data_IF_831848361384
#
_entry.id   IF_831848361384
#
_cell.length_a   1.000
_cell.length_b   1.000
_cell.length_c   1.000
_cell.angle_alpha   90.00
_cell.angle_beta   90.00
_cell.angle_gamma   90.00
#
_symmetry.space_group_name_H-M   'P 1'
#
loop_
_entity.id
_entity.type
_entity.pdbx_description
1 polymer ?
#
# COMPACT_ATOMS: atom_id res chain seq x y z
N UNK A 1 43.00 31.78 67.70
CA UNK A 1 43.02 31.86 66.15
C UNK A 1 41.49 30.67 65.70
N UNK A 2 40.78 30.77 66.11
CA UNK A 2 40.03 30.15 65.56
C UNK A 2 39.56 29.62 64.04
N UNK A 3 39.82 28.68 63.66
CA UNK A 3 39.28 27.77 62.73
C UNK A 3 38.00 27.13 62.49
N UNK A 4 36.90 28.16 61.44
CA UNK A 4 35.36 27.67 61.13
C UNK A 4 35.94 26.75 60.45
N UNK A 5 34.98 25.22 60.32
CA UNK A 5 35.13 24.38 59.87
C UNK A 5 33.62 24.64 58.93
N UNK A 6 33.36 24.81 57.56
CA UNK A 6 32.10 24.97 56.76
C UNK A 6 31.71 23.55 56.23
N UNK A 7 31.16 23.09 56.86
CA UNK A 7 30.45 21.43 55.92
C UNK A 7 29.62 21.61 55.03
N UNK A 8 29.60 22.10 53.69
CA UNK A 8 29.00 21.99 52.64
C UNK A 8 28.33 20.72 52.67
N UNK A 9 26.75 20.55 52.66
CA UNK A 9 25.71 19.54 52.50
C UNK A 9 25.73 19.06 50.90
N UNK A 10 26.06 18.73 49.95
CA UNK A 10 25.56 18.50 48.88
C UNK A 10 24.22 17.79 48.61
N UNK A 11 23.45 18.38 48.58
CA UNK A 11 21.98 17.79 48.40
C UNK A 11 21.49 17.11 46.90
N UNK A 12 21.89 15.82 46.33
CA UNK A 12 22.08 15.38 45.31
C UNK A 12 20.35 15.34 44.76
N UNK A 13 19.88 16.24 44.10
CA UNK A 13 19.14 16.10 43.48
C UNK A 13 18.92 15.39 42.18
N UNK A 14 18.40 14.03 42.31
CA UNK A 14 18.27 12.99 41.30
C UNK A 14 17.32 13.58 40.46
N UNK A 15 17.56 14.13 39.21
CA UNK A 15 16.94 14.38 38.39
C UNK A 15 16.26 12.93 37.32
N UNK A 16 15.10 12.41 37.70
CA UNK A 16 14.71 11.53 37.00
C UNK A 16 14.37 11.62 35.62
N UNK A 17 15.34 11.12 34.36
CA UNK A 17 14.70 11.24 32.99
C UNK A 17 14.03 10.76 32.86
N UNK A 18 12.47 10.94 32.46
CA UNK A 18 11.49 10.48 32.04
C UNK A 18 11.43 10.61 30.57
N UNK A 19 12.62 9.43 29.98
CA UNK A 19 12.51 8.93 28.64
C UNK A 19 11.56 8.70 28.45
N UNK A 20 10.28 9.99 27.52
CA UNK A 20 9.78 9.82 26.35
C UNK A 20 9.66 8.88 25.19
N UNK A 21 8.80 7.53 25.24
CA UNK A 21 9.20 6.95 24.29
C UNK A 21 8.23 7.24 23.61
N UNK A 22 9.16 8.18 22.77
CA UNK A 22 7.78 8.28 20.98
C UNK A 22 7.64 7.33 20.16
N UNK A 23 6.49 6.91 20.57
CA UNK A 23 6.09 5.78 19.39
C UNK A 23 6.15 6.53 18.00
N UNK A 24 6.90 5.98 17.65
CA UNK A 24 7.18 6.29 15.70
C UNK A 24 6.13 5.76 15.68
N UNK A 25 5.21 6.63 14.64
CA UNK A 25 4.16 6.32 13.93
C UNK A 25 4.91 5.77 12.49
N UNK A 26 4.86 4.57 12.30
CA UNK A 26 5.57 3.52 11.30
C UNK A 26 4.22 3.80 9.87
N UNK A 27 4.53 4.60 9.43
CA UNK A 27 3.83 4.76 7.70
C UNK A 27 4.20 3.29 6.65
N UNK A 28 2.80 3.13 6.47
CA UNK A 28 2.64 2.71 4.89
C UNK A 28 3.29 3.48 3.94
N UNK A 29 3.88 3.20 2.95
CA UNK A 29 3.53 4.18 1.66
C UNK A 29 3.26 3.04 0.62
N UNK A 30 2.73 3.46 -0.68
CA UNK A 30 2.54 2.58 -1.60
C UNK A 30 2.72 3.40 -2.84
N UNK A 31 4.03 2.78 -3.27
CA UNK A 31 4.29 3.63 -5.02
C UNK A 31 3.61 3.14 -5.79
N UNK A 32 2.72 3.64 -6.77
CA UNK A 32 2.04 3.24 -7.64
C UNK A 32 3.09 3.94 -9.11
N UNK A 33 3.61 3.08 -9.95
CA UNK A 33 3.93 4.33 -11.24
C UNK A 33 3.21 2.99 -12.09
N UNK A 34 2.63 4.26 -13.36
CA UNK A 34 2.20 4.14 -14.58
C UNK A 34 2.78 4.14 -15.44
N UNK A 35 3.34 3.33 -15.80
CA UNK A 35 4.13 3.81 -17.91
C UNK A 35 3.19 3.84 -18.60
N UNK A 36 2.79 4.96 -19.40
CA UNK A 36 2.09 4.97 -20.67
C UNK A 36 2.96 4.59 -21.92
N UNK A 37 2.68 3.18 -22.28
CA UNK A 37 3.56 2.66 -23.44
C UNK A 37 2.12 3.42 -24.54
N UNK A 38 3.06 4.04 -25.76
CA UNK A 38 1.92 4.39 -27.14
C UNK A 38 1.84 3.02 -28.00
N UNK A 39 1.18 2.11 -27.81
CA UNK A 39 0.48 1.24 -27.97
C UNK A 39 -0.70 1.36 -29.18
N UNK A 40 -0.24 1.40 -30.66
CA UNK A 40 -0.75 1.56 -31.01
C UNK A 40 -2.12 1.98 -31.32
N UNK A 41 -2.44 3.26 -31.62
CA UNK A 41 -3.74 4.00 -31.83
C UNK A 41 -4.31 4.01 -30.40
N UNK A 42 -4.30 5.15 -29.41
CA UNK A 42 -5.55 5.46 -28.97
C UNK A 42 -5.98 5.35 -27.60
N UNK A 43 -5.77 4.66 -26.66
CA UNK A 43 -5.76 4.03 -25.70
C UNK A 43 -5.01 5.07 -24.52
N UNK A 44 -5.01 6.11 -24.11
CA UNK A 44 -3.92 6.83 -23.03
C UNK A 44 -4.80 6.21 -21.17
N UNK A 45 -4.05 5.94 -20.86
CA UNK A 45 -4.40 6.07 -18.96
C UNK A 45 -3.63 6.63 -18.06
N UNK A 46 -4.51 7.33 -17.30
CA UNK A 46 -3.80 8.44 -16.43
C UNK A 46 -4.27 7.81 -15.03
N UNK A 47 -3.43 7.93 -13.63
CA UNK A 47 -3.85 7.94 -12.57
C UNK A 47 -4.37 9.30 -11.93
N UNK A 48 -4.93 9.24 -10.93
CA UNK A 48 -5.61 10.56 -9.97
C UNK A 48 -4.20 10.85 -8.98
N UNK A 49 -3.86 9.69 -8.72
CA UNK A 49 -2.79 10.08 -7.54
C UNK A 49 -1.47 8.30 -8.38
N UNK A 50 -0.49 8.76 -8.13
CA UNK A 50 0.44 8.09 -8.45
C UNK A 50 1.19 7.58 -7.11
N UNK A 51 0.79 8.07 -5.68
CA UNK A 51 1.33 7.82 -4.28
C UNK A 51 -0.14 7.46 -3.95
N UNK A 52 -0.07 6.56 -3.38
CA UNK A 52 -1.03 6.28 -2.13
C UNK A 52 -0.60 5.78 -1.01
N UNK A 53 -0.45 6.52 0.60
CA UNK A 53 -0.61 6.43 1.49
C UNK A 53 -1.92 5.64 2.00
N UNK A 54 -1.42 4.14 2.94
CA UNK A 54 -2.00 3.28 3.16
C UNK A 54 -2.74 3.61 4.63
N UNK A 55 -1.47 4.67 5.64
CA UNK A 55 -2.03 5.06 6.60
C UNK A 55 -0.88 3.66 7.99
N UNK A 56 -1.11 4.20 9.23
CA UNK A 56 -0.70 2.63 9.69
C UNK A 56 -2.36 2.26 10.71
N UNK A 57 -1.74 0.98 10.21
CA UNK A 57 -2.73 0.15 10.27
C UNK A 57 -2.34 -0.67 11.50
N UNK A 58 -3.35 -1.08 12.31
CA UNK A 58 -3.19 -2.35 13.48
C UNK A 58 -2.89 -3.70 13.04
N UNK A 59 -2.22 -4.98 12.93
CA UNK A 59 -2.27 -6.05 12.10
C UNK A 59 -3.23 -7.07 12.78
N UNK A 60 -3.93 -6.80 13.92
CA UNK A 60 -5.32 -7.64 14.01
C UNK A 60 -6.60 -6.91 13.32
N UNK A 61 -6.55 -5.84 12.78
CA UNK A 61 -7.53 -5.25 11.80
C UNK A 61 -7.67 -5.81 10.61
N UNK A 62 -5.78 -6.04 10.21
CA UNK A 62 -6.00 -6.21 8.73
C UNK A 62 -6.70 -7.46 8.79
N UNK A 63 -7.50 -7.47 7.10
CA UNK A 63 -7.94 -8.70 6.77
C UNK A 63 -6.99 -9.75 6.00
N UNK A 64 -7.75 -11.37 5.74
CA UNK A 64 -6.79 -12.09 5.03
C UNK A 64 -6.56 -11.71 3.39
N UNK A 65 -5.28 -11.70 3.03
CA UNK A 65 -4.96 -12.03 1.29
C UNK A 65 -6.35 -12.76 0.56
N UNK A 66 -7.25 -11.48 -0.43
CA UNK A 66 -8.19 -12.06 -1.16
C UNK A 66 -9.68 -11.42 -0.30
N UNK A 67 -9.41 -11.35 0.77
CA UNK A 67 -10.79 -10.74 1.64
C UNK A 67 -10.84 -9.07 1.97
N UNK A 68 -11.65 -8.37 1.20
CA UNK A 68 -11.94 -6.90 1.49
C UNK A 68 -12.59 -6.63 2.74
N UNK A 69 -11.97 -5.60 3.27
CA UNK A 69 -12.65 -5.00 4.69
C UNK A 69 -12.13 -3.76 4.60
N UNK A 70 -13.52 -2.88 4.61
CA UNK A 70 -13.91 -1.15 4.47
C UNK A 70 -13.22 -0.62 5.22
N UNK A 71 -12.86 -0.99 6.51
CA UNK A 71 -12.02 -0.13 7.62
C UNK A 71 -10.72 0.10 7.51
N UNK A 72 -10.36 -0.77 6.29
CA UNK A 72 -8.72 -0.88 6.19
C UNK A 72 -8.05 -0.56 5.10
N UNK A 73 -9.12 -1.04 3.91
CA UNK A 73 -8.61 -1.06 2.28
C UNK A 73 -9.90 0.13 1.96
N UNK A 74 -9.27 1.40 2.64
CA UNK A 74 -10.63 2.08 2.44
C UNK A 74 -9.54 3.39 0.76
N UNK A 75 -8.21 3.00 0.61
CA UNK A 75 -7.94 4.00 0.07
C UNK A 75 -8.28 3.84 -1.10
N UNK A 76 -8.99 4.91 -1.91
CA UNK A 76 -9.07 4.50 -3.36
C UNK A 76 -8.37 5.35 -4.51
N UNK A 77 -8.23 4.70 -5.73
CA UNK A 77 -7.94 5.42 -6.73
C UNK A 77 -8.56 5.45 -8.07
N UNK A 78 -8.29 6.31 -8.97
CA UNK A 78 -9.23 6.28 -10.45
C UNK A 78 -8.28 6.11 -11.12
N UNK A 79 -8.59 4.99 -11.93
CA UNK A 79 -7.44 5.27 -13.54
C UNK A 79 -8.62 5.89 -14.64
N UNK A 80 -8.09 7.03 -15.11
CA UNK A 80 -8.69 7.42 -16.62
C UNK A 80 -8.22 7.77 -17.52
N UNK A 81 -9.55 6.51 -18.26
CA UNK A 81 -8.71 6.65 -20.01
C UNK A 81 -9.07 7.54 -20.71
N UNK A 82 -8.57 8.14 -22.12
CA UNK A 82 -8.53 9.11 -22.60
C UNK A 82 -8.23 8.36 -23.81
N UNK A 83 -8.92 8.75 -25.39
CA UNK A 83 -8.66 8.32 -26.51
C UNK A 83 -9.83 7.45 -27.40
N UNK A 84 -9.96 7.30 -27.96
CA UNK A 84 -10.93 6.79 -29.17
C UNK A 84 -11.09 5.19 -29.01
N UNK A 85 -10.10 4.74 -28.80
CA UNK A 85 -9.98 3.52 -28.35
C UNK A 85 -10.19 2.07 -27.41
N UNK A 86 -10.31 3.18 -26.19
CA UNK A 86 -10.58 3.28 -25.20
C UNK A 86 -12.12 2.80 -24.78
N UNK A 87 -12.75 2.66 -25.74
CA UNK A 87 -14.69 3.11 -25.22
C UNK A 87 -15.43 1.41 -25.58
N UNK A 88 -15.56 0.66 -25.39
CA UNK A 88 -16.42 0.00 -25.25
C UNK A 88 -17.58 -0.28 -26.27
N UNK A 89 -17.60 -0.02 -27.63
CA UNK A 89 -18.34 -0.09 -28.20
C UNK A 89 -18.22 0.51 -30.02
N UNK A 90 -16.89 -0.56 -30.63
CA UNK A 90 -16.62 -0.11 -31.73
C UNK A 90 -15.27 -0.84 -31.98
N UNK A 91 -15.16 -2.13 -31.52
CA UNK A 91 -14.26 -2.55 -32.03
C UNK A 91 -12.76 -3.55 -31.63
N UNK A 92 -12.86 -2.84 -29.78
CA UNK A 92 -12.03 -3.72 -29.35
C UNK A 92 -11.88 -3.54 -27.71
N UNK A 93 -12.72 -4.13 -26.72
CA UNK A 93 -12.60 -4.20 -25.89
C UNK A 93 -11.64 -4.32 -25.15
N UNK A 94 -11.17 -3.60 -23.95
CA UNK A 94 -9.83 -3.56 -23.26
C UNK A 94 -10.45 -3.25 -21.84
N UNK A 95 -9.31 -4.29 -21.08
CA UNK A 95 -9.08 -4.11 -20.20
C UNK A 95 -7.86 -3.30 -18.86
N UNK A 96 -7.68 -3.57 -17.96
CA UNK A 96 -6.60 -2.73 -17.05
C UNK A 96 -5.90 -4.49 -16.87
N UNK A 97 -4.91 -4.16 -16.73
CA UNK A 97 -4.36 -5.21 -16.06
C UNK A 97 -3.11 -4.69 -15.23
N UNK A 98 -3.18 -5.04 -13.77
CA UNK A 98 -2.38 -4.40 -12.57
C UNK A 98 -1.44 -5.86 -12.03
N UNK A 99 0.06 -4.84 -12.82
CA UNK A 99 1.08 -6.07 -12.98
C UNK A 99 1.83 -5.30 -11.81
N UNK A 100 2.98 -6.32 -11.03
CA UNK A 100 3.91 -6.23 -9.96
C UNK A 100 4.18 -7.95 -9.74
N UNK A 101 5.15 -7.46 -8.10
CA UNK A 101 5.05 -8.67 -7.80
C UNK A 101 4.36 -9.35 -7.17
N UNK A 102 3.96 -10.46 -7.40
CA UNK A 102 3.20 -11.01 -6.70
C UNK A 102 3.64 -11.76 -4.93
N UNK A 103 2.94 -11.80 -4.14
CA UNK A 103 2.78 -12.68 -3.17
C UNK A 103 3.42 -13.84 -3.06
N UNK A 104 4.29 -14.32 -2.05
CA UNK A 104 4.96 -15.85 -2.00
C UNK A 104 3.65 -17.17 -1.76
N UNK A 105 2.89 -16.24 -1.22
CA UNK A 105 1.75 -17.40 -0.34
C UNK A 105 0.81 -18.06 -1.47
N UNK A 106 -0.46 -17.03 -2.19
CA UNK A 106 -1.14 -17.41 -2.54
C UNK A 106 -1.04 -16.48 -4.11
N UNK A 107 -0.36 -15.42 -4.33
CA UNK A 107 -0.25 -14.69 -5.28
C UNK A 107 -1.30 -14.17 -5.52
N UNK A 108 -2.30 -13.83 -4.91
CA UNK A 108 -3.31 -13.26 -5.01
C UNK A 108 -3.69 -11.76 -4.44
N UNK A 109 -2.46 -11.21 -4.04
CA UNK A 109 -1.90 -9.44 -3.35
C UNK A 109 -0.25 -9.74 -4.26
N UNK A 110 -0.01 -8.33 -3.61
CA UNK A 110 1.19 -7.76 -4.41
C UNK A 110 2.14 -7.66 -3.06
N UNK A 111 3.35 -8.08 -3.43
CA UNK A 111 4.51 -8.10 -2.32
C UNK A 111 4.70 -7.07 -1.61
N UNK A 112 5.26 -7.20 -0.21
CA UNK A 112 5.83 -6.29 0.57
C UNK A 112 7.05 -6.37 0.18
N UNK A 113 7.54 -4.87 -0.87
CA UNK A 113 9.41 -4.94 -1.53
C UNK A 113 9.83 -3.79 -0.14
N UNK A 114 8.99 -3.67 1.13
CA UNK A 114 10.13 -2.84 1.81
C UNK A 114 11.09 -4.20 2.45
N UNK A 115 12.68 -4.21 2.87
CA UNK A 115 13.90 -4.80 3.39
C UNK A 115 14.01 -4.50 4.53
N UNK A 116 15.12 -5.48 5.09
CA UNK A 116 15.46 -4.97 6.65
C UNK A 116 14.74 -5.16 7.77
N UNK A 117 15.05 -4.86 8.84
CA UNK A 117 14.41 -4.93 10.34
C UNK A 117 13.70 -4.11 10.18
N UNK A 118 13.30 -3.48 9.67
CA UNK A 118 11.85 -2.62 10.16
C UNK A 118 11.04 -2.87 9.01
N UNK A 119 11.27 -4.02 8.10
CA UNK A 119 9.95 -4.45 6.96
C UNK A 119 8.94 -5.45 7.76
N UNK A 120 7.80 -5.06 7.45
CA UNK A 120 6.78 -5.72 7.80
C UNK A 120 6.76 -7.60 7.34
N UNK A 121 6.39 -8.58 8.04
CA UNK A 121 6.59 -9.79 7.83
C UNK A 121 5.26 -10.30 7.74
N UNK A 122 5.21 -11.11 6.53
CA UNK A 122 3.37 -11.92 6.58
C UNK A 122 2.53 -10.60 6.28
N UNK A 123 2.76 -10.01 5.30
CA UNK A 123 1.93 -8.59 5.30
C UNK A 123 2.17 -8.20 3.33
N UNK A 124 0.90 -8.25 2.98
CA UNK A 124 0.42 -8.20 1.66
C UNK A 124 0.04 -6.63 1.52
N UNK A 125 0.06 -6.24 -0.18
CA UNK A 125 -0.97 -4.96 -0.21
C UNK A 125 -1.96 -6.06 -1.32
N UNK A 126 -3.38 -5.47 -1.28
CA UNK A 126 -4.82 -6.16 -1.91
C UNK A 126 -4.66 -5.11 -2.63
N UNK A 127 -5.63 -5.36 -4.08
CA UNK A 127 -6.26 -4.70 -4.62
C UNK A 127 -7.50 -5.13 -5.26
N UNK A 128 -8.33 -3.99 -5.02
CA UNK A 128 -9.49 -4.50 -5.04
C UNK A 128 -10.32 -3.75 -6.35
N UNK A 129 -11.41 -4.33 -7.21
CA UNK A 129 -11.89 -3.61 -8.00
C UNK A 129 -13.57 -2.43 -7.16
N UNK A 130 -14.14 -2.09 -8.20
CA UNK A 130 -15.36 -1.24 -7.59
C UNK A 130 -16.74 -2.07 -6.86
N UNK A 131 -16.17 -3.13 -8.02
CA UNK A 131 -16.87 -4.34 -6.71
C UNK A 131 -16.67 -5.10 -5.46
N UNK A 132 -15.97 -4.98 -5.06
CA UNK A 132 -14.64 -4.90 -3.72
C UNK A 132 -14.49 -6.58 -4.45
N UNK A 133 -14.28 -7.12 -5.56
CA UNK A 133 -13.55 -7.69 -5.83
C UNK A 133 -11.87 -7.86 -5.89
N UNK A 134 -10.96 -9.23 -5.37
CA UNK A 134 -9.64 -8.86 -5.83
C UNK A 134 -9.43 -9.08 -6.66
N UNK A 135 -8.17 -8.33 -7.51
CA UNK A 135 -7.65 -8.29 -8.40
C UNK A 135 -6.19 -8.68 -8.51
N UNK A 136 -6.07 -9.91 -8.63
CA UNK A 136 -5.18 -10.98 -8.50
C UNK A 136 -4.20 -10.31 -9.69
N UNK A 137 -2.56 -9.80 -8.91
CA UNK A 137 -1.53 -9.56 -9.78
C UNK A 137 -1.16 -10.55 -10.98
N UNK A 138 -0.91 -9.70 -12.38
CA UNK A 138 -0.56 -10.46 -13.46
C UNK A 138 -1.47 -11.19 -13.81
N UNK A 139 -2.63 -11.26 -13.02
CA UNK A 139 -3.74 -12.43 -14.27
C UNK A 139 -5.28 -11.88 -14.32
N UNK A 140 -5.34 -10.92 -13.42
CA UNK A 140 -6.67 -10.00 -13.19
C UNK A 140 -6.88 -9.75 -15.12
N UNK A 141 -7.62 -9.87 -15.85
CA UNK A 141 -8.09 -8.55 -16.79
C UNK A 141 -9.28 -7.69 -16.18
N UNK A 142 -9.39 -6.85 -16.00
CA UNK A 142 -10.39 -6.12 -15.31
C UNK A 142 -11.07 -5.44 -16.41
N UNK A 143 -12.10 -5.62 -16.89
CA UNK A 143 -12.49 -5.09 -18.01
C UNK A 143 -13.95 -3.33 -17.84
N UNK A 144 -13.12 -2.77 -18.84
CA UNK A 144 -13.28 -1.19 -18.51
C UNK A 144 -14.93 -1.30 -18.93
N UNK A 145 -15.92 -0.31 -17.90
CA UNK A 145 -17.49 -0.05 -18.52
C UNK A 145 -17.75 1.30 -19.27
N UNK A 146 -16.51 2.15 -18.42
CA UNK A 146 -16.44 3.42 -18.46
C UNK A 146 -15.15 4.35 -18.65
N UNK A 147 -14.75 5.14 -18.94
CA UNK A 147 -13.62 6.06 -18.94
C UNK A 147 -12.91 6.21 -17.67
N UNK A 148 -13.35 6.39 -16.23
CA UNK A 148 -12.99 6.05 -15.33
C UNK A 148 -13.06 4.72 -14.43
N UNK A 149 -12.14 4.08 -13.89
CA UNK A 149 -12.08 3.02 -13.45
C UNK A 149 -11.72 2.91 -11.68
N UNK A 150 -12.54 2.95 -11.02
CA UNK A 150 -12.76 2.96 -9.51
C UNK A 150 -11.77 1.57 -8.82
N UNK A 151 -10.65 1.80 -8.07
CA UNK A 151 -10.37 0.51 -7.55
C UNK A 151 -9.51 1.13 -6.16
N UNK A 152 -9.52 -0.21 -5.13
CA UNK A 152 -9.04 0.38 -3.42
C UNK A 152 -7.58 -1.08 -3.53
N UNK A 153 -7.16 0.13 -2.42
CA UNK A 153 -6.21 -0.84 -2.00
C UNK A 153 -6.01 -0.75 -0.65
N UNK A 154 -5.47 -1.70 -0.20
CA UNK A 154 -5.12 -2.37 1.06
C UNK A 154 -4.04 -3.01 1.42
N UNK A 155 -4.07 -2.89 3.04
CA UNK A 155 -2.91 -3.95 3.54
C UNK A 155 -3.61 -4.87 3.89
N UNK A 156 -2.97 -6.17 3.92
CA UNK A 156 -3.83 -7.79 4.14
C UNK A 156 -2.67 -8.73 4.59
N UNK A 157 -2.94 -9.39 5.31
CA UNK A 157 -2.20 -10.73 5.91
C UNK A 157 -1.92 -11.84 5.22
N UNK A 158 -1.02 -11.96 4.90
CA UNK A 158 -0.53 -13.95 4.08
C UNK A 158 -1.05 -14.70 5.06
N UNK A 159 -1.46 -15.83 3.73
CA UNK A 159 -1.60 -16.96 4.96
C UNK A 159 -0.15 -17.58 4.88
N UNK A 160 -0.39 -18.47 5.78
CA UNK A 160 1.45 -19.48 6.35
C UNK A 160 2.42 -18.81 6.16
N UNK A 161 2.11 -17.16 6.41
CA UNK A 161 3.51 -16.73 7.28
C UNK A 161 2.68 -15.83 8.53
N UNK A 162 3.66 -16.19 9.50
CA UNK A 162 3.62 -15.07 10.69
C UNK A 162 3.75 -13.56 10.36
N UNK A 163 2.43 -12.53 11.14
CA UNK A 163 2.87 -11.59 10.47
C UNK A 163 3.24 -10.43 11.59
N UNK A 164 4.35 -9.63 11.26
CA UNK A 164 5.09 -8.52 12.55
C UNK A 164 4.95 -6.86 12.12
N UNK A 165 4.94 -6.29 12.92
CA UNK A 165 5.03 -5.08 12.50
C UNK A 165 6.21 -4.63 11.55
N UNK A 166 5.73 -3.37 11.04
CA UNK A 166 6.71 -2.52 10.34
C UNK A 166 6.66 -1.95 8.62
N UNK A 167 7.32 -1.59 8.05
CA UNK A 167 6.84 -0.98 6.97
C UNK A 167 6.63 -1.58 5.79
N UNK A 168 5.49 -1.54 4.97
CA UNK A 168 4.77 -2.22 3.68
C UNK A 168 5.09 -1.04 2.76
N UNK A 169 5.47 -1.51 1.46
CA UNK A 169 5.79 -0.67 0.30
C UNK A 169 5.88 -1.33 -0.89
N UNK A 170 4.83 -1.39 -1.79
CA UNK A 170 4.70 -2.13 -3.23
C UNK A 170 4.99 -1.01 -4.15
N UNK A 171 4.85 -1.88 -5.46
CA UNK A 171 4.92 -1.41 -6.45
C UNK A 171 3.70 -1.74 -7.23
N UNK A 172 3.06 -1.01 -7.92
CA UNK A 172 2.01 -1.73 -8.97
C UNK A 172 2.01 -0.75 -10.13
N UNK A 173 2.29 -1.46 -10.95
CA UNK A 173 1.52 -0.82 -12.62
C UNK A 173 0.81 -1.30 -13.25
N UNK A 174 -0.19 -0.40 -13.73
CA UNK A 174 -1.45 -0.63 -14.78
C UNK A 174 -1.00 -0.95 -15.88
N UNK A 175 -1.51 -1.25 -16.50
CA UNK A 175 -1.31 -1.39 -18.14
C UNK A 175 -2.69 -1.43 -18.59
N UNK A 176 -2.76 -1.18 -20.42
CA UNK A 176 -4.11 -1.33 -20.83
C UNK A 176 -4.19 -3.02 -21.48
N UNK A 177 -4.96 -3.76 -21.49
CA UNK A 177 -4.90 -4.79 -22.25
C UNK A 177 -6.01 -4.96 -23.45
N UNK A 178 -5.82 -5.48 -24.32
CA UNK A 178 -7.02 -5.43 -25.75
C UNK A 178 -7.47 -6.73 -24.92
N UNK A 179 -8.56 -7.35 -25.12
CA UNK A 179 -9.62 -8.74 -25.23
C UNK A 179 -10.02 -8.82 -26.53
#
# INVERSE_FOLDING_TARGET
>A
MRKIAINVLISGLGMCCMASAFSEDTSAALNITGVVQEANAGCTIELDRNYMPLGAQDIKDLPMQGHYKDSVSGTTNVVRMSGDNCKNGGGGSVALKFTGTADSSLGNSFENSSTGTEAAQGIGVGVYGYGKNTIIPNVSDVPTLSNDYLFYVGMVKLYDTPSSPGLVQSTITIEVDRL
#
